data_IF_941628544420
#
_entry.id   IF_941628544420
#
_cell.length_a   1.000
_cell.length_b   1.000
_cell.length_c   1.000
_cell.angle_alpha   90.00
_cell.angle_beta   90.00
_cell.angle_gamma   90.00
#
_symmetry.space_group_name_H-M   'P 1'
#
loop_
_entity.id
_entity.type
_entity.pdbx_description
1 polymer ?
#
# COMPACT_ATOMS: atom_id res chain seq x y z
N UNK A 1 2.78 1.26 -23.81
CA UNK A 1 2.39 2.20 -23.70
C UNK A 1 3.28 3.67 -24.98
N UNK A 2 2.53 4.36 -26.01
CA UNK A 2 3.93 4.74 -26.94
C UNK A 2 4.24 6.32 -26.47
N UNK A 3 4.11 6.76 -25.27
CA UNK A 3 4.52 8.19 -25.07
C UNK A 3 5.82 7.82 -24.21
N UNK A 4 6.97 8.84 -24.27
CA UNK A 4 8.13 8.33 -23.42
C UNK A 4 7.98 8.02 -21.95
N UNK A 5 7.05 9.25 -21.37
CA UNK A 5 6.45 9.54 -19.99
C UNK A 5 6.46 8.22 -19.16
N UNK A 6 5.15 7.44 -20.16
CA UNK A 6 4.82 6.13 -19.80
C UNK A 6 5.65 4.85 -19.83
N UNK A 7 6.48 4.90 -20.75
CA UNK A 7 7.69 3.80 -20.69
C UNK A 7 8.10 4.21 -19.14
N UNK A 8 9.09 5.61 -19.06
CA UNK A 8 9.63 5.55 -18.11
C UNK A 8 9.48 5.64 -16.72
N UNK A 9 7.99 5.83 -16.41
CA UNK A 9 6.92 6.12 -15.38
C UNK A 9 6.65 4.04 -15.05
N UNK A 10 7.06 3.13 -16.06
CA UNK A 10 6.43 2.11 -15.49
C UNK A 10 7.59 1.66 -15.35
N UNK A 11 8.37 1.43 -15.79
CA UNK A 11 10.14 0.99 -15.60
C UNK A 11 10.79 1.32 -14.14
N UNK A 12 9.90 2.71 -13.44
CA UNK A 12 10.21 3.19 -11.98
C UNK A 12 9.10 2.99 -11.40
N UNK A 13 7.92 3.23 -11.34
CA UNK A 13 6.64 2.83 -10.82
C UNK A 13 6.09 0.97 -10.80
N UNK A 14 6.95 0.28 -11.36
CA UNK A 14 6.95 -1.17 -11.29
C UNK A 14 7.43 -1.97 -10.04
N UNK A 15 9.14 -1.59 -9.88
CA UNK A 15 10.02 -1.86 -8.88
C UNK A 15 9.48 -1.64 -8.08
N UNK A 16 8.99 -0.49 -7.40
CA UNK A 16 8.58 0.28 -6.17
C UNK A 16 7.64 -0.76 -5.81
N UNK A 17 6.51 -0.52 -6.87
CA UNK A 17 4.70 -1.24 -6.47
C UNK A 17 5.47 -2.90 -6.31
N UNK A 18 5.95 -3.64 -6.86
CA UNK A 18 6.37 -5.18 -6.24
C UNK A 18 7.40 -5.42 -5.27
N UNK A 19 7.96 -4.19 -4.44
CA UNK A 19 8.87 -3.89 -3.49
C UNK A 19 7.87 -3.83 -2.37
N UNK A 20 6.72 -3.37 -2.73
CA UNK A 20 6.00 -2.72 -1.49
C UNK A 20 4.97 -3.56 -1.44
N UNK A 21 4.36 -4.48 -2.41
CA UNK A 21 3.52 -5.81 -1.84
C UNK A 21 4.63 -6.72 -1.60
N UNK A 22 6.17 -7.12 -2.10
CA UNK A 22 6.44 -8.37 -1.02
C UNK A 22 6.78 -7.55 0.60
N UNK A 23 7.25 -6.36 0.59
CA UNK A 23 7.45 -6.30 2.01
C UNK A 23 6.08 -6.08 2.98
N UNK A 24 5.00 -5.94 2.21
CA UNK A 24 3.55 -6.03 3.00
C UNK A 24 3.54 -7.01 2.47
N UNK A 25 3.19 -8.18 2.53
CA UNK A 25 2.91 -9.48 2.24
C UNK A 25 4.18 -10.13 3.82
N UNK A 26 5.26 -10.03 3.24
CA UNK A 26 6.07 -10.31 4.27
C UNK A 26 5.55 -9.76 5.82
N UNK A 27 6.00 -8.85 5.79
CA UNK A 27 5.15 -8.03 7.15
C UNK A 27 3.29 -8.56 7.84
N UNK A 28 2.56 -8.75 7.18
CA UNK A 28 1.52 -9.48 7.28
C UNK A 28 1.83 -10.96 7.90
N UNK A 29 2.42 -11.76 7.26
CA UNK A 29 2.60 -13.31 7.70
C UNK A 29 3.28 -13.27 8.44
N UNK A 30 4.91 -12.91 8.76
CA UNK A 30 5.71 -12.98 9.85
C UNK A 30 5.33 -12.27 11.22
N UNK A 31 4.76 -11.05 11.10
CA UNK A 31 4.80 -10.33 12.16
C UNK A 31 3.33 -10.14 12.51
N UNK A 32 2.55 -9.65 11.99
CA UNK A 32 0.96 -9.75 12.56
C UNK A 32 0.31 -10.92 12.47
N UNK A 33 0.64 -12.11 11.82
CA UNK A 33 -0.36 -13.66 11.97
C UNK A 33 0.67 -14.03 13.23
N UNK A 34 2.11 -13.74 13.19
CA UNK A 34 2.28 -15.01 14.15
C UNK A 34 2.08 -13.83 15.48
N UNK A 35 2.32 -12.70 16.04
CA UNK A 35 2.04 -12.43 16.88
C UNK A 35 0.96 -12.49 17.58
N UNK A 36 0.13 -12.24 16.73
CA UNK A 36 -1.17 -12.62 17.04
C UNK A 36 -1.54 -14.22 17.20
N UNK A 37 -1.48 -14.86 16.76
CA UNK A 37 -0.93 -15.81 16.74
C UNK A 37 -0.14 -16.71 18.68
N UNK A 38 0.81 -15.98 18.73
CA UNK A 38 1.23 -16.18 19.96
C UNK A 38 0.44 -15.41 21.04
N UNK A 39 -0.07 -14.37 21.03
CA UNK A 39 -1.07 -13.46 22.15
C UNK A 39 -2.15 -14.51 22.50
N UNK A 40 -2.91 -15.01 20.96
CA UNK A 40 -3.62 -15.83 21.07
C UNK A 40 -3.40 -17.05 21.76
N UNK A 41 -2.32 -18.04 21.37
CA UNK A 41 -1.79 -19.26 22.16
C UNK A 41 -1.43 -18.76 24.05
N UNK A 42 -1.12 -17.69 24.51
CA UNK A 42 -1.01 -17.40 25.61
C UNK A 42 -2.26 -17.80 26.60
N UNK A 43 -3.18 -16.30 26.07
CA UNK A 43 -4.73 -16.44 26.24
C UNK A 43 -5.06 -18.28 26.53
N UNK A 44 -5.37 -18.66 25.52
CA UNK A 44 -6.53 -20.19 25.43
C UNK A 44 -5.56 -20.97 26.72
N UNK A 45 -3.96 -20.71 26.73
CA UNK A 45 -3.38 -21.51 27.75
C UNK A 45 -3.36 -21.30 29.33
N UNK A 46 -3.78 -19.34 29.33
CA UNK A 46 -3.94 -19.14 30.20
C UNK A 46 -5.57 -19.25 30.95
N UNK A 47 -6.88 -19.44 30.03
CA UNK A 47 -7.84 -20.19 29.92
C UNK A 47 -7.97 -21.44 30.29
N UNK A 48 -7.22 -22.35 29.75
CA UNK A 48 -7.10 -23.85 30.19
C UNK A 48 -6.25 -23.97 31.35
N UNK A 49 -5.74 -23.20 31.77
CA UNK A 49 -5.10 -23.36 33.36
C UNK A 49 -6.50 -23.10 34.26
N UNK A 50 -6.83 -22.33 33.96
CA UNK A 50 -8.49 -21.65 34.57
C UNK A 50 -9.02 -22.64 35.07
N UNK A 51 -9.35 -23.44 34.00
CA UNK A 51 -10.47 -24.72 33.97
C UNK A 51 -9.81 -25.40 34.69
N UNK A 52 -8.67 -25.92 34.43
CA UNK A 52 -8.32 -26.92 35.28
C UNK A 52 -8.06 -26.77 36.61
N UNK A 53 -7.66 -25.78 37.01
CA UNK A 53 -7.21 -25.28 38.36
C UNK A 53 -8.63 -25.03 39.63
N UNK A 54 -9.74 -24.61 38.57
CA UNK A 54 -11.10 -25.08 39.14
C UNK A 54 -11.73 -26.52 38.99
N UNK A 55 -11.26 -27.37 38.12
CA UNK A 55 -11.57 -28.62 37.90
C UNK A 55 -10.70 -29.46 39.04
N UNK A 56 -9.52 -29.09 39.71
CA UNK A 56 -8.71 -29.56 40.59
C UNK A 56 -8.94 -28.94 42.31
N UNK A 57 -9.60 -28.09 42.40
CA UNK A 57 -9.90 -27.60 43.81
C UNK A 57 -11.30 -27.32 44.09
N UNK A 58 -12.06 -27.98 44.72
CA UNK A 58 -13.47 -27.97 44.71
C UNK A 58 -13.72 -27.37 46.14
N UNK A 59 -12.85 -26.60 47.02
CA UNK A 59 -12.74 -25.99 47.92
C UNK A 59 -12.61 -24.64 48.02
N UNK A 60 -11.59 -23.85 47.09
CA UNK A 60 -11.24 -22.75 46.73
C UNK A 60 -11.64 -22.34 45.61
N UNK A 61 -12.76 -22.30 45.30
CA UNK A 61 -13.53 -21.59 43.69
C UNK A 61 -13.94 -20.30 43.51
N UNK A 62 -14.55 -19.63 44.41
CA UNK A 62 -14.33 -18.10 44.82
C UNK A 62 -12.73 -17.79 44.63
N UNK A 63 -12.08 -18.15 45.65
CA UNK A 63 -10.78 -17.66 45.45
C UNK A 63 -10.17 -17.89 43.92
N UNK A 64 -9.93 -18.62 42.90
CA UNK A 64 -9.56 -18.78 42.05
C UNK A 64 -10.38 -17.66 41.14
N UNK A 65 -11.57 -17.85 40.84
CA UNK A 65 -12.39 -16.35 40.21
C UNK A 65 -11.56 -15.48 40.11
N UNK A 66 -11.19 -14.88 41.76
CA UNK A 66 -10.85 -13.68 42.34
C UNK A 66 -9.65 -13.87 42.09
N UNK A 67 -8.54 -14.34 41.70
CA UNK A 67 -6.84 -14.31 41.86
C UNK A 67 -6.80 -14.35 39.84
N UNK A 68 -7.66 -15.14 39.12
CA UNK A 68 -6.99 -14.78 38.00
C UNK A 68 -8.10 -13.65 37.25
N UNK A 69 -9.13 -12.78 38.37
CA UNK A 69 -9.49 -11.68 37.78
C UNK A 69 -8.77 -10.34 38.12
N UNK A 70 -8.30 -10.79 39.34
CA UNK A 70 -6.63 -9.48 39.94
C UNK A 70 -5.51 -9.59 38.69
N UNK A 71 -5.01 -10.52 38.65
CA UNK A 71 -3.59 -10.49 37.91
C UNK A 71 -4.11 -11.05 36.30
N UNK A 72 -4.82 -11.49 35.44
CA UNK A 72 -4.96 -11.35 34.44
C UNK A 72 -5.98 -10.83 33.49
N UNK A 73 -6.78 -9.97 34.54
CA UNK A 73 -7.71 -9.15 34.31
C UNK A 73 -8.99 -9.46 33.34
N UNK A 74 -9.53 -10.80 33.66
CA UNK A 74 -10.52 -11.14 33.89
C UNK A 74 -11.84 -11.09 34.09
N UNK A 75 -12.82 -11.13 33.63
CA UNK A 75 -14.19 -10.47 33.82
C UNK A 75 -14.64 -11.91 33.62
N UNK A 76 -14.80 -13.16 34.71
CA UNK A 76 -15.71 -14.22 34.51
C UNK A 76 -16.70 -14.20 35.17
N UNK A 77 -17.79 -14.88 34.97
CA UNK A 77 -18.83 -15.34 35.22
C UNK A 77 -19.02 -17.03 35.05
N UNK A 78 -19.72 -17.70 36.03
CA UNK A 78 -19.84 -19.42 35.75
C UNK A 78 -21.63 -18.94 35.66
N UNK A 79 -22.01 -19.37 34.14
CA UNK A 79 -23.47 -19.78 33.71
C UNK A 79 -23.48 -21.12 34.07
N UNK A 80 -24.61 -21.22 35.30
CA UNK A 80 -25.06 -22.52 35.16
C UNK A 80 -26.09 -23.24 34.70
N UNK A 81 -26.14 -24.38 34.28
CA UNK A 81 -27.76 -24.87 33.55
C UNK A 81 -28.39 -23.77 32.07
N UNK A 82 -27.06 -23.67 31.87
CA UNK A 82 -27.22 -22.72 30.24
C UNK A 82 -26.24 -23.46 29.01
N UNK A 83 -26.80 -23.67 28.29
CA UNK A 83 -26.34 -24.54 26.82
C UNK A 83 -25.13 -23.57 25.94
N UNK A 84 -24.29 -23.62 25.56
CA UNK A 84 -23.69 -22.74 24.58
C UNK A 84 -24.63 -22.56 23.32
N UNK A 85 -24.22 -21.69 22.64
CA UNK A 85 -25.08 -21.37 21.32
C UNK A 85 -24.37 -21.82 20.27
N UNK A 86 -25.17 -22.45 19.38
CA UNK A 86 -24.77 -23.32 18.40
C UNK A 86 -23.86 -22.61 17.49
N UNK A 87 -24.43 -21.63 17.22
CA UNK A 87 -23.51 -20.84 16.37
C UNK A 87 -22.93 -19.43 16.39
N UNK A 88 -21.62 -19.84 16.31
CA UNK A 88 -20.37 -18.58 16.42
C UNK A 88 -20.28 -17.68 15.28
N UNK A 89 -20.69 -16.38 15.78
CA UNK A 89 -20.35 -15.27 14.62
C UNK A 89 -19.05 -15.09 14.18
N UNK A 90 -19.06 -15.51 13.04
CA UNK A 90 -17.56 -15.59 12.50
C UNK A 90 -17.13 -14.69 11.46
N UNK A 91 -15.96 -13.83 11.13
CA UNK A 91 -16.09 -13.04 10.37
C UNK A 91 -14.74 -13.91 9.73
N UNK A 92 -15.08 -14.07 8.79
CA UNK A 92 -14.20 -15.25 7.45
C UNK A 92 -12.88 -14.23 6.72
N UNK A 93 -12.18 -13.11 7.00
CA UNK A 93 -11.49 -12.54 6.82
C UNK A 93 -10.42 -12.51 8.43
N UNK A 94 -10.84 -12.81 9.39
CA UNK A 94 -10.72 -12.38 10.84
C UNK A 94 -9.43 -13.32 10.92
N UNK A 95 -7.87 -13.03 10.97
CA UNK A 95 -7.15 -13.94 11.42
C UNK A 95 -7.20 -14.06 13.24
N UNK A 96 -7.57 -13.31 13.77
CA UNK A 96 -8.14 -13.49 15.00
C UNK A 96 -8.84 -14.47 15.37
N UNK A 97 -9.85 -14.47 14.83
CA UNK A 97 -11.45 -15.93 14.86
C UNK A 97 -10.44 -17.01 14.83
N UNK A 98 -9.81 -16.86 13.04
CA UNK A 98 -8.75 -18.31 12.60
C UNK A 98 -8.05 -18.50 14.03
N UNK A 99 -7.14 -17.92 14.51
CA UNK A 99 -5.96 -18.30 15.13
C UNK A 99 -6.91 -18.66 17.04
N UNK A 100 -7.67 -17.95 17.34
CA UNK A 100 -8.21 -18.37 18.42
C UNK A 100 -9.48 -19.88 18.12
N UNK A 101 -9.81 -19.82 16.80
CA UNK A 101 -10.28 -21.48 16.72
C UNK A 101 -9.38 -22.80 16.93
N UNK A 102 -8.41 -22.50 16.41
CA UNK A 102 -7.26 -23.38 15.89
C UNK A 102 -6.79 -23.78 17.49
N UNK A 103 -6.66 -22.62 18.07
CA UNK A 103 -5.88 -22.91 19.65
C UNK A 103 -6.70 -23.26 20.66
N UNK A 104 -8.27 -23.06 20.39
CA UNK A 104 -9.40 -23.99 21.29
C UNK A 104 -9.07 -25.40 21.10
N UNK A 105 -9.64 -25.28 19.75
CA UNK A 105 -9.19 -26.64 19.40
C UNK A 105 -7.90 -27.68 19.81
N UNK A 106 -7.31 -27.32 19.67
CA UNK A 106 -5.87 -27.75 19.98
C UNK A 106 -5.68 -28.26 20.94
N UNK A 107 -6.21 -27.64 22.22
CA UNK A 107 -6.77 -27.41 24.05
C UNK A 107 -7.81 -28.54 23.82
N UNK A 108 -8.48 -28.84 22.93
CA UNK A 108 -9.69 -29.99 23.39
C UNK A 108 -10.57 -29.05 24.22
N UNK A 109 -11.06 -28.04 23.83
CA UNK A 109 -12.30 -27.44 24.61
C UNK A 109 -13.26 -27.21 23.93
N UNK A 110 -14.67 -27.44 24.63
CA UNK A 110 -15.46 -26.93 24.33
C UNK A 110 -16.17 -25.29 24.23
N UNK A 111 -16.02 -24.73 22.74
CA UNK A 111 -15.98 -23.27 22.66
C UNK A 111 -16.79 -22.79 22.11
N UNK A 112 -17.32 -21.30 22.46
CA UNK A 112 -18.06 -20.78 21.58
C UNK A 112 -17.09 -19.09 22.29
N UNK A 113 -17.00 -18.22 20.81
CA UNK A 113 -16.77 -17.04 20.94
C UNK A 113 -17.02 -15.83 19.98
N UNK A 114 -17.27 -14.46 20.61
CA UNK A 114 -18.01 -13.55 19.69
C UNK A 114 -17.11 -12.17 19.56
N UNK A 115 -16.34 -12.00 19.00
CA UNK A 115 -15.29 -10.95 18.12
C UNK A 115 -16.17 -9.22 17.69
N UNK A 116 -17.56 -9.77 17.23
CA UNK A 116 -18.15 -8.81 16.72
C UNK A 116 -19.02 -7.83 17.34
N UNK A 117 -19.47 -8.18 18.18
CA UNK A 117 -20.56 -7.17 18.62
C UNK A 117 -20.09 -6.52 19.98
N UNK A 118 -19.11 -6.63 20.51
CA UNK A 118 -17.94 -6.03 21.51
C UNK A 118 -16.52 -5.17 20.37
N UNK A 119 -16.61 -3.77 20.79
CA UNK A 119 -15.25 -3.13 19.90
C UNK A 119 -14.59 -3.46 21.03
N UNK A 120 -14.24 -3.70 22.26
CA UNK A 120 -13.37 -2.91 23.50
C UNK A 120 -13.25 -4.48 23.46
N UNK A 121 -13.63 -5.82 24.02
CA UNK A 121 -13.76 -6.76 24.42
C UNK A 121 -14.64 -8.16 23.49
N UNK A 122 -13.89 -8.90 23.87
CA UNK A 122 -14.04 -10.34 23.22
C UNK A 122 -14.67 -11.24 24.26
N UNK A 123 -15.80 -12.18 23.55
CA UNK A 123 -17.00 -12.60 24.64
C UNK A 123 -16.38 -14.34 24.18
N UNK A 124 -15.95 -14.59 25.27
CA UNK A 124 -15.35 -16.27 25.28
C UNK A 124 -16.23 -17.04 25.97
N UNK A 125 -17.05 -18.35 25.48
CA UNK A 125 -17.53 -19.36 26.34
C UNK A 125 -16.85 -20.43 26.37
N UNK A 126 -16.55 -20.82 27.63
CA UNK A 126 -16.32 -22.32 27.52
C UNK A 126 -17.20 -23.44 28.46
N UNK A 127 -17.26 -24.46 27.45
CA UNK A 127 -18.21 -25.81 28.28
C UNK A 127 -17.62 -26.22 29.42
N UNK A 128 -18.46 -26.23 30.56
CA UNK A 128 -17.69 -26.92 31.59
C UNK A 128 -19.09 -27.50 32.71
N UNK A 129 -18.98 -28.73 32.46
CA UNK A 129 -19.92 -29.60 33.32
C UNK A 129 -21.88 -29.41 32.98
N UNK A 130 -22.49 -29.00 33.84
CA UNK A 130 -23.75 -28.17 33.26
C UNK A 130 -23.70 -26.90 32.82
N UNK A 131 -22.83 -26.58 32.39
CA UNK A 131 -23.20 -25.02 32.43
C UNK A 131 -22.02 -24.46 31.32
N UNK A 132 -21.56 -23.16 31.39
CA UNK A 132 -19.95 -22.92 30.86
C UNK A 132 -19.61 -21.34 31.61
N UNK A 133 -18.30 -21.23 31.74
CA UNK A 133 -17.30 -20.18 32.03
C UNK A 133 -17.40 -19.01 30.57
N UNK A 134 -17.56 -17.81 30.98
CA UNK A 134 -18.19 -16.65 30.07
C UNK A 134 -16.54 -15.90 30.43
N UNK A 135 -15.71 -15.26 29.74
CA UNK A 135 -14.87 -15.01 29.88
C UNK A 135 -15.20 -13.64 28.79
N UNK A 136 -15.13 -12.18 29.58
CA UNK A 136 -14.92 -10.76 29.16
C UNK A 136 -13.41 -10.41 28.71
N UNK A 137 -12.92 -10.37 27.86
CA UNK A 137 -10.59 -10.44 27.11
C UNK A 137 -11.28 -9.12 27.05
N UNK A 138 -10.67 -7.90 27.69
CA UNK A 138 -9.93 -7.21 26.63
C UNK A 138 -9.23 -7.25 25.45
N UNK A 139 -9.79 -6.80 24.38
CA UNK A 139 -9.17 -6.68 22.54
C UNK A 139 -7.85 -6.89 22.70
N UNK A 140 -6.96 -5.78 23.27
CA UNK A 140 -5.97 -5.41 23.76
C UNK A 140 -5.30 -6.60 23.75
N UNK A 141 -5.30 -8.01 24.51
CA UNK A 141 -4.67 -8.99 24.66
C UNK A 141 -4.78 -9.79 23.71
N UNK A 142 -5.74 -9.64 22.03
CA UNK A 142 -5.40 -10.31 21.24
C UNK A 142 -5.24 -9.89 19.91
N UNK A 143 -5.01 -8.72 19.94
CA UNK A 143 -4.48 -8.10 19.04
C UNK A 143 -3.93 -6.87 19.56
N UNK A 144 -2.78 -6.54 18.48
CA UNK A 144 -1.75 -5.33 18.63
C UNK A 144 -2.49 -4.22 18.01
N UNK A 145 -2.43 -2.80 18.95
CA UNK A 145 -3.04 -2.15 17.52
C UNK A 145 -1.89 -1.32 16.99
N UNK A 146 -0.34 -1.24 17.06
CA UNK A 146 0.90 -1.30 16.19
C UNK A 146 0.74 -1.53 14.92
N UNK A 147 -0.75 -2.64 14.20
CA UNK A 147 0.20 -3.40 13.03
C UNK A 147 -0.61 -2.04 12.08
N UNK A 148 -1.65 -1.57 12.34
CA UNK A 148 -2.09 -0.04 11.67
C UNK A 148 -1.37 0.69 11.34
N UNK A 149 -0.73 0.92 12.25
CA UNK A 149 0.43 2.25 12.58
C UNK A 149 1.50 1.45 11.44
N UNK A 150 1.88 0.61 11.88
CA UNK A 150 2.97 0.03 10.93
C UNK A 150 2.64 -0.18 9.49
N UNK A 151 1.38 -0.46 8.83
CA UNK A 151 0.91 -0.47 7.54
C UNK A 151 1.17 0.60 7.05
N UNK A 152 0.59 2.27 8.12
CA UNK A 152 0.86 3.22 7.79
C UNK A 152 2.26 3.64 7.09
N UNK A 153 2.99 3.23 8.04
CA UNK A 153 4.60 3.77 8.07
C UNK A 153 5.50 2.99 6.68
N UNK A 154 4.80 2.26 6.39
CA UNK A 154 5.16 0.92 5.25
C UNK A 154 4.49 1.63 3.83
N UNK A 155 3.59 2.15 4.00
CA UNK A 155 2.47 2.50 2.33
C UNK A 155 2.96 4.33 2.57
N UNK A 156 2.67 4.82 3.26
CA UNK A 156 3.31 6.65 3.11
C UNK A 156 4.76 6.94 2.25
N UNK A 157 5.94 6.17 2.98
CA UNK A 157 6.85 6.55 2.06
C UNK A 157 6.92 6.43 0.37
N UNK A 158 6.05 4.99 0.42
CA UNK A 158 6.47 4.12 -0.98
C UNK A 158 5.25 5.35 -2.31
N UNK A 159 4.21 5.75 -1.57
CA UNK A 159 3.50 6.49 -2.21
C UNK A 159 4.00 8.04 -2.27
N UNK A 160 4.90 8.15 -1.17
CA UNK A 160 5.56 10.04 -1.73
C UNK A 160 7.05 9.51 -2.74
N UNK A 161 7.57 8.30 -2.64
CA UNK A 161 8.35 8.03 -3.90
C UNK A 161 7.71 7.93 -4.95
N UNK A 162 6.70 7.53 -5.12
CA UNK A 162 5.90 7.12 -6.54
C UNK A 162 5.36 8.72 -6.89
N UNK A 163 5.33 9.68 -5.86
CA UNK A 163 4.83 10.83 -5.90
C UNK A 163 6.03 11.19 -6.64
N UNK A 164 7.02 11.60 -6.10
CA UNK A 164 8.17 12.02 -6.61
C UNK A 164 8.84 11.56 -7.77
N UNK A 165 8.85 10.35 -7.94
CA UNK A 165 9.04 9.88 -9.38
C UNK A 165 8.48 10.81 -10.70
N UNK A 166 6.91 10.70 -10.14
CA UNK A 166 5.93 11.33 -11.18
C UNK A 166 6.30 12.48 -11.32
N UNK A 167 6.53 13.07 -10.79
CA UNK A 167 7.07 14.88 -10.93
C UNK A 167 8.42 14.58 -11.45
N UNK A 168 9.42 14.09 -10.96
CA UNK A 168 10.60 13.88 -12.16
C UNK A 168 10.12 13.62 -13.65
N UNK A 169 9.83 12.70 -13.21
CA UNK A 169 9.50 11.62 -15.18
C UNK A 169 9.21 12.82 -15.79
N UNK A 170 7.92 13.62 -14.97
CA UNK A 170 7.40 14.94 -16.00
C UNK A 170 8.35 15.75 -16.52
N UNK A 171 9.03 16.21 -15.46
CA UNK A 171 10.18 17.28 -15.48
C UNK A 171 11.04 17.06 -16.71
N UNK A 172 11.65 15.91 -16.96
CA UNK A 172 12.51 15.61 -17.61
C UNK A 172 12.07 15.32 -19.21
N UNK A 173 10.72 14.73 -18.91
CA UNK A 173 10.31 14.31 -20.40
C UNK A 173 10.31 15.46 -21.37
N UNK A 174 9.37 16.62 -20.85
CA UNK A 174 8.41 17.68 -21.11
C UNK A 174 9.37 18.48 -22.02
N UNK A 175 10.48 18.53 -21.96
CA UNK A 175 11.76 19.49 -23.01
C UNK A 175 12.13 18.57 -23.88
N UNK A 176 12.24 17.22 -23.84
CA UNK A 176 12.90 16.34 -24.94
C UNK A 176 11.02 15.86 -25.95
N UNK A 177 9.92 16.25 -25.44
CA UNK A 177 8.69 16.19 -26.32
C UNK A 177 8.66 17.94 -26.66
N UNK A 178 8.99 18.70 -26.35
CA UNK A 178 8.54 20.19 -26.58
C UNK A 178 10.04 20.39 -28.04
N UNK A 179 11.26 19.45 -27.95
CA UNK A 179 12.45 19.43 -28.49
C UNK A 179 11.73 18.81 -29.85
N UNK A 180 11.00 17.69 -30.06
CA UNK A 180 10.68 16.90 -30.94
C UNK A 180 9.35 17.59 -31.64
N UNK A 181 8.89 17.88 -31.17
CA UNK A 181 7.15 18.90 -31.37
C UNK A 181 7.76 20.33 -32.42
N UNK A 182 9.08 20.82 -31.47
CA UNK A 182 9.68 21.76 -32.53
C UNK A 182 10.27 20.94 -33.56
N UNK A 183 11.30 20.17 -33.75
CA UNK A 183 11.43 19.46 -34.69
C UNK A 183 10.91 19.12 -36.07
N UNK A 184 9.91 18.73 -35.76
CA UNK A 184 8.67 17.93 -36.32
C UNK A 184 7.80 19.20 -37.11
N UNK A 185 7.41 20.36 -36.82
CA UNK A 185 6.81 21.64 -36.82
C UNK A 185 7.89 22.75 -37.63
N UNK A 186 9.31 22.08 -37.77
CA UNK A 186 9.91 22.83 -38.50
C UNK A 186 10.31 21.92 -39.80
N UNK A 187 9.71 20.96 -39.63
CA UNK A 187 10.49 19.36 -41.03
C UNK A 187 9.15 19.69 -41.86
N UNK A 188 7.78 20.09 -41.30
CA UNK A 188 6.69 20.70 -41.88
C UNK A 188 6.84 22.04 -42.50
N UNK A 189 8.22 22.73 -42.50
CA UNK A 189 7.84 24.19 -42.99
C UNK A 189 7.50 25.34 -42.35
N UNK A 190 6.63 24.51 -40.96
CA UNK A 190 6.14 25.92 -40.04
C UNK A 190 6.74 26.80 -39.40
N UNK A 191 6.46 28.19 -39.58
CA UNK A 191 7.34 28.59 -38.47
C UNK A 191 7.17 28.75 -36.96
N UNK A 192 8.45 28.89 -36.73
CA UNK A 192 8.54 28.66 -34.94
C UNK A 192 8.95 29.95 -34.28
N UNK A 193 8.53 30.55 -34.02
CA UNK A 193 8.74 32.30 -33.50
C UNK A 193 9.85 32.05 -32.38
N UNK A 194 9.80 31.03 -31.53
CA UNK A 194 10.22 30.81 -29.95
C UNK A 194 10.68 29.95 -29.53
N UNK A 195 11.25 28.99 -29.74
CA UNK A 195 12.05 28.04 -29.46
C UNK A 195 13.06 28.37 -28.24
N UNK A 196 12.91 27.89 -27.00
CA UNK A 196 13.36 27.76 -25.99
C UNK A 196 13.74 26.75 -25.50
N UNK A 197 15.18 26.40 -25.73
CA UNK A 197 16.05 25.23 -24.73
C UNK A 197 16.04 24.96 -23.38
N UNK A 198 15.54 24.07 -23.13
CA UNK A 198 15.22 23.87 -21.67
C UNK A 198 15.21 22.45 -20.64
N UNK A 199 15.54 22.40 -19.50
CA UNK A 199 15.81 21.01 -19.20
C UNK A 199 16.92 20.74 -18.86
N UNK A 200 17.58 19.21 -19.05
CA UNK A 200 19.04 19.21 -18.30
C UNK A 200 20.01 19.43 -19.23
N UNK A 201 21.00 19.19 -19.14
CA UNK A 201 22.00 19.88 -19.58
C UNK A 201 22.38 19.16 -20.87
N UNK A 202 22.25 18.36 -21.11
CA UNK A 202 22.37 17.50 -22.51
C UNK A 202 20.98 18.10 -23.06
N UNK A 203 19.91 17.74 -23.04
CA UNK A 203 18.52 18.01 -23.56
C UNK A 203 18.43 19.48 -23.89
N UNK A 204 19.27 20.69 -23.39
CA UNK A 204 19.16 22.11 -23.27
C UNK A 204 20.43 22.09 -24.59
N UNK A 205 21.49 21.51 -24.27
CA UNK A 205 22.29 21.79 -25.36
C UNK A 205 22.09 21.34 -26.58
N UNK A 206 21.85 20.14 -27.27
CA UNK A 206 20.68 19.36 -27.77
C UNK A 206 19.46 20.33 -28.64
N UNK A 207 18.74 21.30 -27.84
CA UNK A 207 17.74 22.29 -28.05
C UNK A 207 18.53 23.47 -28.77
N UNK A 208 19.69 24.20 -28.22
CA UNK A 208 21.13 24.88 -28.66
C UNK A 208 21.04 24.91 -29.77
N UNK A 209 21.55 23.57 -30.60
CA UNK A 209 22.11 23.28 -31.62
C UNK A 209 21.45 23.10 -32.90
N UNK A 210 19.50 22.47 -32.50
CA UNK A 210 19.02 22.29 -33.13
C UNK A 210 18.59 24.13 -33.72
N UNK A 211 18.61 24.97 -32.58
CA UNK A 211 17.91 26.32 -33.09
C UNK A 211 18.94 26.62 -33.83
N UNK A 212 20.42 26.51 -33.74
CA UNK A 212 21.57 27.05 -34.70
C UNK A 212 21.35 26.57 -36.21
N UNK A 213 21.18 25.16 -36.12
CA UNK A 213 20.66 24.16 -37.57
C UNK A 213 19.39 25.36 -37.92
N UNK A 214 18.25 25.22 -37.42
CA UNK A 214 17.33 25.84 -37.89
C UNK A 214 17.43 27.50 -38.51
N UNK A 215 18.66 28.33 -37.73
CA UNK A 215 18.64 29.57 -38.13
C UNK A 215 19.37 29.19 -39.24
N UNK A 216 19.98 28.75 -39.30
CA UNK A 216 21.27 28.35 -40.93
C UNK A 216 20.24 28.54 -41.91
N UNK A 217 19.35 27.18 -41.69
CA UNK A 217 18.88 26.98 -42.89
C UNK A 217 17.72 28.24 -43.35
N UNK A 218 16.98 28.62 -42.37
CA UNK A 218 16.16 29.37 -42.91
C UNK A 218 16.94 30.76 -43.53
N UNK A 219 18.63 31.29 -43.15
CA UNK A 219 19.20 32.07 -43.88
C UNK A 219 19.53 31.51 -45.25
N UNK A 220 19.60 30.09 -45.49
CA UNK A 220 19.77 29.46 -46.96
C UNK A 220 18.77 29.84 -48.06
N UNK A 221 17.73 29.66 -46.90
CA UNK A 221 16.17 29.20 -48.41
C UNK A 221 15.91 31.17 -48.37
N UNK A 222 16.30 32.30 -47.82
CA UNK A 222 16.10 33.43 -47.76
C UNK A 222 16.63 33.79 -48.72
N UNK A 223 18.60 33.27 -48.56
CA UNK A 223 19.52 33.86 -49.78
C UNK A 223 18.90 33.09 -51.02
N UNK A 224 18.63 32.21 -51.07
CA UNK A 224 18.43 31.63 -52.65
C UNK A 224 16.45 32.07 -53.18
N UNK A 225 16.10 32.54 -52.34
CA UNK A 225 14.41 33.30 -52.66
C UNK A 225 15.31 34.40 -53.28
N UNK A 226 15.81 35.58 -52.74
CA UNK A 226 16.40 36.68 -53.14
C UNK A 226 17.45 36.81 -54.52
N UNK A 227 18.22 35.64 -54.46
CA UNK A 227 18.83 35.10 -55.90
C UNK A 227 17.93 34.73 -57.23
N UNK A 228 16.82 33.99 -56.92
CA UNK A 228 16.28 33.53 -57.90
C UNK A 228 15.29 34.47 -58.03
N UNK A 229 14.73 35.80 -57.24
CA UNK A 229 13.87 37.14 -57.51
C UNK A 229 15.03 37.97 -58.48
N UNK A 230 16.04 38.52 -57.94
CA UNK A 230 17.26 38.85 -59.18
C UNK A 230 17.32 38.70 -60.68
N UNK A 231 17.66 37.34 -60.87
CA UNK A 231 17.39 36.79 -61.84
C UNK A 231 16.35 36.66 -62.76
N UNK A 232 14.59 36.71 -61.96
CA UNK A 232 13.87 37.48 -63.50
C UNK A 232 14.22 38.35 -63.60
N UNK A 233 14.20 39.20 -62.86
CA UNK A 233 14.60 40.89 -63.05
C UNK A 233 15.34 41.48 -64.09
N UNK A 234 16.35 40.38 -63.97
CA UNK A 234 17.51 40.77 -65.09
C UNK A 234 17.30 40.04 -66.41
N UNK A 235 16.53 39.25 -67.08
CA UNK A 235 16.54 38.97 -67.90
C UNK A 235 16.03 40.08 -69.10
N UNK A 236 17.40 40.36 -69.88
CA UNK A 236 16.29 41.57 -70.66
C UNK A 236 15.14 40.96 -71.39
N UNK A 237 14.27 41.82 -71.67
CA UNK A 237 13.22 41.36 -72.36
C UNK A 237 13.57 41.95 -74.18
N UNK A 238 14.92 41.00 -74.99
CA UNK A 238 14.97 41.17 -76.27
C UNK A 238 13.28 41.15 -77.10
N UNK A 239 12.80 42.16 -77.02
CA UNK A 239 11.79 42.07 -77.90
C UNK A 239 12.58 42.78 -79.56
N UNK A 240 12.38 41.96 -80.35
CA UNK A 240 12.29 42.36 -81.87
C UNK A 240 11.31 42.10 -82.42
#
# INVERSE_FOLDING_TARGET
PKRLFYRGLLIVAVPIVVMQITISLVFFDSLWIKTNSGMTRALVSEVKTFVDAYDNDETNKDFIIILFKEHLGFNIKYEKDKILPDKIPERWFSPVDRSLRRELKKKNLTYWFDTTNFKEVVDLKIGYSKGYFQFYIPRDRLTTSSARLFGLWITLPALLMIAVAIIFLKNQTRPITKLAEASERFGRGEDIDEFRPSGALEIRKAGLEFDKMRKRIIRHLNQRSETVSYTHLTLPTNGT
#
